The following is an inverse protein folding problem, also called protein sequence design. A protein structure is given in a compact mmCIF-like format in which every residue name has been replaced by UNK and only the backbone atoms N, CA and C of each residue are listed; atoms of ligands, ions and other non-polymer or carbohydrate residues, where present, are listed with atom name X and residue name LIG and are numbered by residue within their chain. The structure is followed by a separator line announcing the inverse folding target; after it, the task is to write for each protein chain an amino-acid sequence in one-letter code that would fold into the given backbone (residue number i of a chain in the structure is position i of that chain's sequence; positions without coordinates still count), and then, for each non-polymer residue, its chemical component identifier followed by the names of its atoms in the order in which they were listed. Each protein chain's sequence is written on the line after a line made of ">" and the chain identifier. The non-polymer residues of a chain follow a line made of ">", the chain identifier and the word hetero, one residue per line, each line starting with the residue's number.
data_IF_021998288726
#
_entry.id   IF_021998288726
#
_cell.length_a   1.000
_cell.length_b   1.000
_cell.length_c   1.000
_cell.angle_alpha   90.00
_cell.angle_beta   90.00
_cell.angle_gamma   90.00
#
_symmetry.space_group_name_H-M   'P 1'
#
loop_
_entity.id
_entity.type
_entity.pdbx_description
1 polymer ?
#
# COMPACT_ATOMS: atom_id res chain seq x y z
N UNK A 1 28.34 -34.10 9.95
CA UNK A 1 27.27 -33.68 10.85
C UNK A 1 26.19 -33.12 10.15
N UNK A 2 24.78 -33.92 10.21
CA UNK A 2 23.88 -33.41 9.15
C UNK A 2 22.81 -31.91 9.97
N UNK A 3 23.09 -30.80 9.64
CA UNK A 3 22.38 -29.64 10.25
C UNK A 3 20.69 -30.12 10.38
N UNK A 4 19.91 -30.96 11.38
CA UNK A 4 18.87 -31.44 11.27
C UNK A 4 18.18 -29.58 11.96
N UNK A 5 17.48 -28.86 10.84
CA UNK A 5 17.08 -27.62 11.31
C UNK A 5 15.83 -28.00 11.86
N UNK A 6 15.52 -27.57 13.36
CA UNK A 6 14.21 -27.77 13.87
C UNK A 6 13.27 -27.02 12.98
N UNK A 7 11.90 -28.09 13.07
CA UNK A 7 10.74 -27.34 12.34
C UNK A 7 10.04 -26.08 13.11
N UNK A 8 10.53 -25.02 11.77
CA UNK A 8 10.41 -23.88 12.45
C UNK A 8 8.56 -23.42 12.07
N UNK A 9 8.00 -23.11 13.27
CA UNK A 9 6.40 -23.07 13.23
C UNK A 9 5.84 -22.01 12.05
N UNK A 10 4.93 -22.18 11.14
CA UNK A 10 4.62 -20.92 10.37
C UNK A 10 4.13 -19.57 10.79
N UNK A 11 3.38 -19.84 12.24
CA UNK A 11 3.34 -18.63 13.18
C UNK A 11 4.96 -17.93 13.63
N UNK A 12 6.13 -18.04 13.64
CA UNK A 12 7.16 -18.37 13.96
C UNK A 12 8.06 -17.01 12.53
N UNK A 13 7.65 -18.08 11.28
CA UNK A 13 7.83 -17.38 10.32
C UNK A 13 7.27 -15.88 9.67
N UNK A 14 5.69 -16.28 9.92
CA UNK A 14 5.43 -14.81 9.72
C UNK A 14 5.46 -13.94 10.60
N UNK A 15 5.81 -14.19 12.02
CA UNK A 15 6.07 -13.35 12.90
C UNK A 15 7.79 -12.15 12.99
N UNK A 16 8.50 -13.28 12.26
CA UNK A 16 9.76 -12.76 12.11
C UNK A 16 9.49 -11.65 10.61
N UNK A 17 8.60 -11.74 9.10
CA UNK A 17 8.40 -11.40 8.46
C UNK A 17 8.00 -9.72 9.11
N UNK A 18 7.16 -9.97 9.84
CA UNK A 18 6.06 -8.22 10.44
C UNK A 18 7.23 -7.93 11.28
N UNK A 19 7.92 -8.14 11.94
CA UNK A 19 9.16 -7.11 12.59
C UNK A 19 10.15 -7.19 11.28
N UNK A 20 10.53 -7.62 10.40
CA UNK A 20 11.31 -7.29 9.12
C UNK A 20 10.39 -5.97 8.91
N UNK A 21 9.34 -6.08 8.45
CA UNK A 21 8.85 -4.82 7.90
C UNK A 21 8.45 -3.12 8.91
N UNK A 22 8.83 -3.46 9.87
CA UNK A 22 8.16 -2.39 10.80
C UNK A 22 9.56 -0.93 10.31
N UNK A 23 10.86 -1.44 10.09
CA UNK A 23 11.31 -0.25 9.80
C UNK A 23 11.16 0.16 8.38
N UNK A 24 10.71 -0.32 7.36
CA UNK A 24 10.03 -0.07 6.01
C UNK A 24 8.77 0.88 6.46
N UNK A 25 7.30 0.42 7.31
CA UNK A 25 6.81 0.95 7.84
C UNK A 25 7.07 2.61 8.70
N UNK A 26 8.15 2.71 8.83
CA UNK A 26 9.02 3.76 9.94
C UNK A 26 9.43 4.41 8.84
N UNK A 27 10.15 4.17 7.93
CA UNK A 27 10.44 5.07 6.77
C UNK A 27 8.96 5.55 6.06
N UNK A 28 8.73 4.55 5.38
CA UNK A 28 7.00 4.83 4.64
C UNK A 28 6.31 6.46 5.27
N UNK A 29 5.80 5.57 6.77
CA UNK A 29 5.40 6.92 7.47
C UNK A 29 6.04 8.30 7.26
N UNK A 30 7.21 8.40 7.45
CA UNK A 30 8.56 9.65 7.81
C UNK A 30 7.92 10.24 6.29
N UNK A 31 8.52 9.87 4.75
CA UNK A 31 7.99 9.92 3.94
C UNK A 31 7.05 10.28 3.25
N UNK A 32 5.84 9.49 3.61
CA UNK A 32 4.46 9.79 2.78
C UNK A 32 3.18 10.40 4.13
N UNK A 33 3.67 10.56 5.39
CA UNK A 33 3.04 10.79 6.24
C UNK A 33 1.97 9.86 6.61
N UNK A 34 1.23 10.26 7.58
CA UNK A 34 -0.30 9.23 8.06
C UNK A 34 -1.00 8.29 7.79
N UNK A 35 -0.86 8.44 6.69
CA UNK A 35 -2.04 7.64 5.64
C UNK A 35 -1.77 6.18 5.70
N UNK A 36 -0.65 6.00 5.73
CA UNK A 36 0.10 4.21 5.84
C UNK A 36 -0.90 3.88 7.08
N UNK A 37 -1.07 3.93 8.50
CA UNK A 37 -1.22 4.21 9.20
C UNK A 37 -2.88 3.33 9.66
N UNK A 38 -3.50 4.29 8.71
CA UNK A 38 -4.58 3.93 8.63
C UNK A 38 -4.75 2.81 7.44
N UNK A 39 -4.25 3.16 6.38
CA UNK A 39 -4.38 2.05 5.18
C UNK A 39 -3.78 0.23 5.79
N UNK A 40 -2.76 0.69 6.92
CA UNK A 40 -2.76 -0.92 7.74
C UNK A 40 -3.31 -1.41 8.81
N UNK A 41 -3.74 -0.64 9.62
CA UNK A 41 -4.99 -1.06 10.21
C UNK A 41 -6.29 -1.34 9.40
N UNK A 42 -6.69 -0.71 8.62
CA UNK A 42 -8.27 -0.92 7.94
C UNK A 42 -7.49 -2.38 6.92
N UNK A 43 -6.41 -2.60 6.69
CA UNK A 43 -6.46 -4.06 5.66
C UNK A 43 -6.48 -4.90 6.90
N UNK A 44 -5.83 -4.62 8.53
CA UNK A 44 -5.33 -5.82 8.81
C UNK A 44 -6.93 -6.14 9.37
N UNK A 45 -7.62 -5.30 9.74
CA UNK A 45 -9.02 -5.20 10.39
C UNK A 45 -9.90 -5.88 9.11
N UNK A 46 -9.84 -5.88 8.32
CA UNK A 46 -10.41 -6.61 7.07
C UNK A 46 -9.64 -7.70 6.50
N UNK A 47 -8.41 -8.19 6.68
CA UNK A 47 -8.38 -9.39 6.22
C UNK A 47 -8.24 -10.43 7.65
N UNK A 48 -8.12 -10.20 9.01
CA UNK A 48 -9.15 -10.75 9.81
C UNK A 48 -10.13 -11.31 9.67
N UNK A 49 -10.56 -10.12 9.44
CA UNK A 49 -12.72 -10.53 9.54
C UNK A 49 -12.76 -11.41 8.53
N UNK A 50 -12.42 -11.30 7.31
CA UNK A 50 -12.39 -11.89 5.87
C UNK A 50 -12.00 -13.56 6.18
N UNK A 51 -10.77 -13.34 7.02
CA UNK A 51 -10.14 -14.94 7.26
C UNK A 51 -10.81 -15.60 7.99
N UNK A 52 -11.63 -15.11 9.30
CA UNK A 52 -12.58 -15.37 10.14
C UNK A 52 -13.93 -16.13 9.33
N UNK A 53 -14.24 -15.42 8.73
CA UNK A 53 -15.52 -15.26 7.61
C UNK A 53 -15.51 -16.67 6.69
N UNK A 54 -14.04 -16.97 6.04
CA UNK A 54 -14.00 -18.06 5.37
C UNK A 54 -13.70 -18.81 6.19
N UNK A 55 -12.81 -19.10 7.01
CA UNK A 55 -12.81 -20.57 7.99
C UNK A 55 -14.24 -21.24 8.55
N UNK A 56 -15.18 -19.86 8.69
CA UNK A 56 -16.29 -20.30 9.76
C UNK A 56 -16.80 -20.79 8.37
N UNK A 57 -17.03 -20.42 7.29
CA UNK A 57 -17.88 -21.06 5.85
C UNK A 57 -17.44 -22.38 5.58
N UNK A 58 -15.96 -22.46 5.82
CA UNK A 58 -15.19 -23.91 5.50
C UNK A 58 -15.43 -24.72 6.47
N UNK A 59 -15.85 -24.75 7.66
CA UNK A 59 -15.97 -25.55 8.71
C UNK A 59 -14.46 -25.99 9.13
N UNK A 60 -13.58 -24.92 8.97
CA UNK A 60 -12.32 -24.80 9.90
C UNK A 60 -12.12 -24.29 11.11
N UNK A 61 -11.08 -24.77 12.53
CA UNK A 61 -10.84 -23.88 13.75
C UNK A 61 -10.44 -22.58 13.08
N UNK A 62 -11.14 -22.22 13.88
CA UNK A 62 -10.83 -20.55 13.58
C UNK A 62 -9.16 -20.02 14.35
N UNK A 63 -9.36 -20.35 15.63
CA UNK A 63 -7.96 -19.67 16.36
C UNK A 63 -6.40 -20.68 15.62
N UNK A 64 -6.16 -21.99 15.03
CA UNK A 64 -4.59 -22.21 14.86
C UNK A 64 -4.56 -21.58 13.49
N UNK A 65 -5.41 -21.36 12.70
CA UNK A 65 -5.18 -20.62 10.92
C UNK A 65 -5.20 -19.32 11.91
N UNK A 66 -6.16 -18.50 12.38
CA UNK A 66 -6.06 -16.92 12.25
C UNK A 66 -4.93 -16.58 13.01
N UNK A 67 -4.40 -17.21 14.07
CA UNK A 67 -3.03 -16.98 14.40
C UNK A 67 -2.00 -17.72 13.93
N UNK A 68 -1.82 -17.63 12.92
CA UNK A 68 -0.56 -18.30 12.29
C UNK A 68 0.07 -17.19 11.68
N UNK A 69 -0.73 -15.66 11.48
CA UNK A 69 -0.29 -13.97 11.64
C UNK A 69 -0.36 -14.37 9.42
N UNK A 70 -0.64 -15.03 8.77
CA UNK A 70 -0.60 -15.04 7.55
C UNK A 70 -1.51 -13.36 6.95
N UNK A 71 -2.65 -14.20 7.36
CA UNK A 71 -3.35 -12.89 6.88
C UNK A 71 -2.99 -11.52 7.16
N UNK A 72 -2.70 -11.22 8.56
CA UNK A 72 -1.60 -9.91 8.50
C UNK A 72 -0.57 -9.80 7.94
N UNK A 73 0.57 -10.58 7.35
CA UNK A 73 1.34 -10.55 7.12
C UNK A 73 0.80 -10.30 5.27
N UNK A 74 -0.08 -10.76 4.99
CA UNK A 74 -0.59 -10.26 3.55
C UNK A 74 -1.47 -8.77 3.22
N UNK A 75 -2.04 -8.41 4.67
CA UNK A 75 -2.65 -7.41 4.71
C UNK A 75 -1.12 -6.26 4.93
N UNK A 76 -0.51 -6.45 5.64
CA UNK A 76 0.67 -5.48 5.65
C UNK A 76 1.72 -5.41 4.57
N UNK A 77 1.85 -6.03 3.97
CA UNK A 77 2.73 -6.54 2.48
C UNK A 77 1.53 -5.35 1.46
N UNK A 78 0.32 -5.78 1.21
CA UNK A 78 -0.70 -5.06 0.27
C UNK A 78 -0.76 -3.56 1.05
N UNK A 79 -1.00 -3.11 1.78
CA UNK A 79 -1.12 -1.73 2.41
C UNK A 79 -0.02 -0.94 2.31
N UNK A 80 1.50 -1.65 2.06
CA UNK A 80 2.22 -0.96 1.85
C UNK A 80 2.95 -0.76 0.66
N UNK A 81 1.94 -1.69 -0.56
CA UNK A 81 2.06 -1.71 -2.27
C UNK A 81 0.86 -0.52 -3.03
N UNK A 82 0.17 0.04 -1.83
CA UNK A 82 -1.21 0.46 -2.34
C UNK A 82 -0.65 1.98 -2.12
N UNK A 83 -1.08 3.27 -2.20
CA UNK A 83 -0.80 4.42 -2.26
C UNK A 83 -1.68 4.57 -1.10
N UNK A 84 -0.97 5.44 0.05
CA UNK A 84 -1.37 5.72 1.09
C UNK A 84 -2.43 6.90 1.33
N UNK A 85 -2.46 7.90 0.62
CA UNK A 85 -4.04 8.13 0.47
C UNK A 85 -5.16 7.36 -0.31
N UNK A 86 -5.23 6.61 -0.97
CA UNK A 86 -6.18 5.51 -1.21
C UNK A 86 -7.47 5.71 -0.56
N UNK A 87 -8.56 6.06 -1.11
CA UNK A 87 -10.10 5.69 -0.60
C UNK A 87 -9.92 4.65 0.10
N UNK A 88 -10.78 4.35 1.49
CA UNK A 88 -10.94 3.12 2.29
C UNK A 88 -11.24 2.50 1.83
N UNK A 89 -12.49 2.20 1.30
CA UNK A 89 -13.13 1.30 0.27
C UNK A 89 -11.85 0.23 -0.92
N UNK A 90 -11.31 1.10 -1.42
CA UNK A 90 -9.77 0.36 -2.63
C UNK A 90 -9.17 -0.23 -1.28
N UNK A 91 -8.77 -0.15 -0.29
CA UNK A 91 -7.52 -1.01 0.32
C UNK A 91 -9.44 -2.14 0.58
N UNK A 92 -9.93 -2.29 1.29
CA UNK A 92 -11.19 -2.91 1.52
C UNK A 92 -11.44 -4.23 0.90
N UNK A 93 -11.50 -3.60 -0.67
CA UNK A 93 -11.82 -4.50 -2.12
C UNK A 93 -10.62 -5.22 -2.03
N UNK A 94 -9.07 -4.25 -1.75
CA UNK A 94 -8.21 -5.10 -2.42
C UNK A 94 -7.74 -6.52 -1.59
N UNK A 95 -7.80 -6.57 -0.26
CA UNK A 95 -7.79 -7.04 1.28
C UNK A 95 -9.11 -8.16 0.64
N UNK A 96 -9.74 -7.84 0.21
CA UNK A 96 -10.99 -8.96 0.26
C UNK A 96 -10.48 -10.26 -0.92
N UNK A 97 -10.51 -9.38 -2.02
CA UNK A 97 -9.76 -9.91 -3.35
C UNK A 97 -8.38 -11.12 -3.24
N UNK A 98 -7.48 -10.34 -2.17
CA UNK A 98 -6.40 -11.18 -1.34
C UNK A 98 -6.74 -11.95 -0.61
N UNK A 99 -7.64 -11.93 0.37
CA UNK A 99 -7.70 -13.02 1.46
C UNK A 99 -8.88 -14.44 0.43
N UNK A 100 -9.70 -13.60 -0.05
CA UNK A 100 -10.99 -14.52 -0.37
C UNK A 100 -10.77 -15.33 -1.59
N UNK A 101 -10.67 -14.61 -2.32
CA UNK A 101 -10.09 -15.02 -3.63
C UNK A 101 -8.66 -16.01 -4.04
N UNK A 102 -7.34 -15.18 -3.74
CA UNK A 102 -6.23 -15.61 -3.68
C UNK A 102 -5.94 -16.39 -2.99
N UNK A 103 -6.31 -16.12 -1.50
CA UNK A 103 -5.89 -17.31 -0.94
C UNK A 103 -6.87 -18.43 -0.32
N UNK A 104 -8.08 -18.22 -0.09
CA UNK A 104 -8.96 -19.29 0.00
C UNK A 104 -9.87 -20.08 -0.66
N UNK A 105 -10.00 -19.36 -1.87
CA UNK A 105 -10.09 -20.09 -3.06
C UNK A 105 -9.64 -21.28 -3.48
N UNK A 106 -8.09 -21.16 -3.78
CA UNK A 106 -7.21 -22.21 -4.15
C UNK A 106 -6.95 -22.94 -2.49
N UNK A 107 -7.53 -23.11 -1.52
CA UNK A 107 -7.57 -23.88 -0.11
C UNK A 107 -6.67 -23.72 0.49
N UNK A 108 -6.10 -22.11 0.68
CA UNK A 108 -5.94 -21.40 2.12
C UNK A 108 -4.25 -21.54 1.76
N UNK A 109 -3.56 -20.83 3.09
CA UNK A 109 -2.18 -21.14 3.16
C UNK A 109 -1.09 -21.96 2.83
N UNK A 110 -0.56 -22.27 1.80
CA UNK A 110 -0.10 -22.59 1.51
C UNK A 110 -0.20 -23.84 -0.19
N UNK A 111 -1.65 -23.71 -0.74
CA UNK A 111 -1.89 -24.25 -1.79
C UNK A 111 -2.18 -22.90 -2.79
N UNK A 112 -2.58 -21.39 -2.38
CA UNK A 112 -2.62 -20.34 -3.31
C UNK A 112 -1.40 -20.92 -4.72
N UNK A 113 -1.26 -20.33 -5.59
CA UNK A 113 -0.63 -20.32 -6.96
C UNK A 113 0.01 -18.90 -6.30
N UNK A 114 -0.45 -17.83 -6.63
CA UNK A 114 0.17 -16.47 -6.43
C UNK A 114 0.19 -16.10 -4.80
N UNK A 115 1.10 -15.37 -4.45
CA UNK A 115 1.03 -14.33 -3.47
C UNK A 115 -0.40 -13.40 -3.26
N UNK A 116 -1.17 -13.50 -2.50
CA UNK A 116 -2.37 -13.00 -2.20
C UNK A 116 -2.57 -11.68 -1.93
N UNK A 117 -1.10 -10.98 -1.72
CA UNK A 117 -1.18 -9.51 -1.26
C UNK A 117 -1.16 -8.83 -3.02
N UNK A 118 -0.32 -9.88 -3.74
CA UNK A 118 0.07 -9.10 -5.10
C UNK A 118 -1.02 -9.46 -6.38
N UNK A 119 -1.93 -10.31 -5.75
CA UNK A 119 -3.33 -10.65 -6.61
C UNK A 119 -3.86 -9.36 -6.39
N UNK A 120 -4.31 -9.40 -4.64
CA UNK A 120 -5.01 -7.91 -4.69
C UNK A 120 -4.65 -6.54 -4.77
N UNK A 121 -3.26 -6.51 -5.18
CA UNK A 121 -3.10 -5.24 -5.58
C UNK A 121 -3.14 -5.30 -7.15
N UNK A 122 -3.19 -6.48 -7.94
CA UNK A 122 -3.15 -6.24 -9.45
C UNK A 122 -4.37 -5.88 -9.42
N UNK A 123 -5.58 -6.71 -8.93
CA UNK A 123 -6.70 -6.30 -9.23
C UNK A 123 -7.34 -5.27 -9.06
N UNK A 124 -6.70 -3.91 -8.08
CA UNK A 124 -6.88 -2.78 -8.29
C UNK A 124 -6.47 -1.74 -9.45
N UNK A 125 -5.07 -2.38 -9.77
CA UNK A 125 -4.48 -2.19 -10.36
C UNK A 125 -5.16 -1.79 -12.02
N UNK A 126 -5.86 -2.66 -12.59
CA UNK A 126 -6.52 -3.05 -13.26
C UNK A 126 -7.96 -2.45 -13.62
N UNK A 127 -8.12 -2.89 -12.38
CA UNK A 127 -9.86 -2.29 -12.04
C UNK A 127 -9.77 -0.87 -11.72
N UNK A 128 -8.67 0.18 -10.91
CA UNK A 128 -9.09 1.64 -10.63
C UNK A 128 -7.74 2.07 -10.98
N UNK A 129 -6.98 2.16 -12.01
CA UNK A 129 -5.60 2.40 -12.24
C UNK A 129 -5.58 3.74 -11.85
N UNK A 130 -6.43 4.74 -12.30
CA UNK A 130 -6.36 6.19 -11.72
C UNK A 130 -6.47 6.51 -9.92
N UNK A 131 -6.81 5.79 -9.27
CA UNK A 131 -6.68 5.87 -7.96
C UNK A 131 -5.64 5.13 -7.23
N UNK A 132 -4.71 4.14 -8.15
CA UNK A 132 -3.60 3.58 -8.31
C UNK A 132 -2.38 4.22 -8.25
N UNK A 133 -2.62 5.03 -9.01
CA UNK A 133 -1.31 6.30 -9.72
C UNK A 133 -1.61 7.49 -8.79
N UNK A 134 -2.34 7.59 -7.68
CA UNK A 134 -2.59 8.52 -7.06
C UNK A 134 -1.05 9.05 -5.68
N UNK A 135 0.36 9.22 -6.13
CA UNK A 135 0.54 8.97 -5.00
C UNK A 135 0.92 10.48 -4.45
N UNK A 136 1.14 10.15 -3.19
CA UNK A 136 1.59 11.51 -2.36
C UNK A 136 2.69 12.06 -3.02
N UNK A 137 3.03 13.19 -2.60
CA UNK A 137 4.15 14.11 -2.76
C UNK A 137 5.03 13.63 -1.47
N UNK A 138 6.24 13.18 -1.40
CA UNK A 138 7.21 13.02 -0.17
C UNK A 138 7.34 14.07 1.10
N UNK A 139 6.79 14.40 1.80
CA UNK A 139 6.47 15.17 2.82
C UNK A 139 8.04 16.55 2.92
N UNK A 140 9.13 16.19 2.49
CA UNK A 140 9.74 16.48 2.07
C UNK A 140 10.13 17.48 1.14
N UNK A 141 9.25 17.81 0.36
CA UNK A 141 8.98 17.92 -0.85
C UNK A 141 7.55 18.81 -0.71
N UNK A 142 6.53 18.36 -0.08
CA UNK A 142 5.38 18.64 -0.24
C UNK A 142 5.14 19.82 0.77
N UNK A 143 4.47 20.95 -0.33
CA UNK A 143 3.88 22.19 0.15
C UNK A 143 2.99 22.41 1.13
N UNK A 144 2.28 21.25 1.34
CA UNK A 144 1.02 21.26 2.73
C UNK A 144 1.51 19.33 3.16
N UNK A 145 1.19 19.69 4.42
CA UNK A 145 1.54 18.72 5.06
C UNK A 145 0.09 18.51 6.06
N UNK A 146 -0.42 17.08 5.56
CA UNK A 146 -2.14 16.56 5.73
C UNK A 146 -1.84 16.59 7.72
N UNK A 147 -2.19 16.98 8.23
CA UNK A 147 -2.45 16.13 10.10
C UNK A 147 -3.17 14.79 9.79
N UNK A 148 -3.16 13.65 10.95
CA UNK A 148 -3.88 12.40 10.42
C UNK A 148 -5.41 13.06 10.76
N UNK A 149 -5.89 13.61 11.28
CA UNK A 149 -7.38 14.17 11.15
C UNK A 149 -8.02 14.28 9.71
N UNK A 150 -6.88 14.96 9.12
CA UNK A 150 -7.08 15.64 7.47
C UNK A 150 -7.42 14.17 6.76
N UNK A 151 -6.54 13.10 7.13
CA UNK A 151 -5.72 12.55 6.55
C UNK A 151 -6.98 11.29 6.49
N UNK A 152 -7.27 11.07 7.58
CA UNK A 152 -8.69 10.58 8.29
C UNK A 152 -9.84 11.02 7.53
N UNK A 153 -10.46 12.23 7.46
CA UNK A 153 -11.26 12.60 6.90
C UNK A 153 -11.31 12.39 5.08
N UNK A 154 -10.02 12.22 4.24
CA UNK A 154 -9.94 12.02 3.38
C UNK A 154 -10.14 11.12 2.68
N UNK A 155 -9.60 10.07 3.28
CA UNK A 155 -9.46 9.00 3.56
C UNK A 155 -10.83 8.05 2.99
N UNK A 156 -11.86 8.51 4.37
CA UNK A 156 -12.86 8.05 4.42
C UNK A 156 -14.26 8.82 3.57
N UNK A 157 -14.23 10.24 3.49
CA UNK A 157 -15.07 11.39 2.71
C UNK A 157 -14.17 11.72 1.36
N UNK A 158 -13.06 11.48 1.25
CA UNK A 158 -12.45 12.24 -0.25
C UNK A 158 -13.02 13.93 0.08
N UNK A 159 -12.93 14.42 1.08
CA UNK A 159 -13.04 15.47 1.70
C UNK A 159 -11.21 16.65 2.20
N UNK A 160 -10.83 17.18 1.40
CA UNK A 160 -9.82 17.89 1.71
C UNK A 160 -10.49 19.26 2.65
N UNK A 161 -9.02 19.86 3.85
CA UNK A 161 -9.70 20.29 4.66
C UNK A 161 -9.22 22.36 3.33
N UNK A 162 -10.33 23.36 3.12
CA UNK A 162 -10.02 24.29 2.67
C UNK A 162 -10.12 24.38 1.54
N UNK A 163 -9.84 25.08 0.54
CA UNK A 163 -9.31 25.05 -0.79
C UNK A 163 -8.19 24.26 -1.47
N UNK A 164 -7.75 22.99 -0.80
CA UNK A 164 -6.64 22.26 -1.22
C UNK A 164 -7.21 21.82 -2.33
N UNK A 165 -7.01 21.05 -3.32
CA UNK A 165 -7.16 20.45 -4.67
C UNK A 165 -5.90 18.91 -4.42
N UNK A 166 -6.42 18.31 -4.75
CA UNK A 166 -5.75 16.75 -5.11
C UNK A 166 -4.68 17.19 -5.99
N UNK A 167 -4.77 18.02 -6.27
CA UNK A 167 -3.33 18.18 -7.53
C UNK A 167 -2.33 18.89 -6.51
N UNK A 168 -2.47 19.54 -5.91
CA UNK A 168 -1.81 19.78 -4.50
C UNK A 168 -0.46 19.06 -3.69
N UNK A 169 -1.75 17.83 -3.17
CA UNK A 169 -0.78 16.86 -2.36
C UNK A 169 -0.17 15.77 -3.64
N UNK A 170 -0.64 15.47 -4.83
CA UNK A 170 -0.16 14.59 -5.61
C UNK A 170 1.15 14.82 -6.32
N UNK A 171 2.04 14.15 -6.63
CA UNK A 171 3.35 14.72 -7.77
C UNK A 171 3.43 13.39 -8.30
N UNK A 172 3.59 14.41 -9.61
CA UNK A 172 3.69 13.30 -11.17
C UNK A 172 5.34 12.83 -10.59
N UNK A 173 5.79 11.42 -10.05
CA UNK A 173 6.56 10.38 -10.15
C UNK A 173 8.03 11.07 -11.18
N UNK A 174 9.20 11.01 -10.60
CA UNK A 174 10.55 11.58 -11.33
C UNK A 174 10.17 11.28 -12.73
N UNK A 175 9.85 9.66 -13.04
CA UNK A 175 10.19 9.04 -14.47
C UNK A 175 8.68 9.72 -15.50
N UNK A 176 7.64 10.29 -14.98
CA UNK A 176 6.30 10.64 -15.59
C UNK A 176 6.87 12.19 -15.94
N UNK A 177 6.84 12.95 -15.36
CA UNK A 177 7.78 14.08 -15.18
C UNK A 177 8.82 14.21 -16.72
N UNK A 178 10.21 13.21 -16.31
CA UNK A 178 10.67 12.90 -17.81
C UNK A 178 10.01 12.89 -18.70
N UNK A 179 8.66 11.56 -18.79
CA UNK A 179 8.31 11.16 -20.20
C UNK A 179 7.35 12.66 -20.21
N UNK A 180 6.67 13.24 -19.28
CA UNK A 180 6.26 14.30 -19.90
C UNK A 180 7.17 15.47 -21.11
N UNK A 181 8.15 15.77 -19.92
CA UNK A 181 8.95 17.04 -20.56
C UNK A 181 9.55 16.25 -21.76
N UNK A 182 10.03 15.53 -22.39
CA UNK A 182 9.88 14.65 -23.51
C UNK A 182 9.34 14.49 -24.77
N UNK A 183 8.09 14.38 -24.14
CA UNK A 183 7.19 14.56 -25.47
C UNK A 183 6.65 15.96 -25.44
N UNK A 184 6.93 16.66 -24.68
CA UNK A 184 6.98 18.06 -25.07
C UNK A 184 8.23 18.66 -25.76
N UNK A 185 9.12 17.76 -26.47
CA UNK A 185 10.22 18.01 -27.47
C UNK A 185 11.61 18.83 -26.56
N UNK A 186 11.49 18.46 -25.52
CA UNK A 186 12.47 18.87 -24.24
C UNK A 186 13.90 17.83 -24.10
N UNK A 187 14.98 18.12 -24.80
CA UNK A 187 16.18 17.32 -24.38
C UNK A 187 16.43 16.84 -23.29
N UNK A 188 17.21 15.58 -22.81
CA UNK A 188 17.49 14.61 -21.92
C UNK A 188 18.40 16.00 -21.06
N UNK A 189 19.54 16.34 -21.94
CA UNK A 189 20.21 17.50 -20.97
C UNK A 189 19.27 18.50 -20.63
N UNK A 190 18.87 19.41 -21.22
CA UNK A 190 17.95 20.09 -20.22
C UNK A 190 16.94 19.80 -19.34
N UNK A 191 16.67 18.72 -19.35
CA UNK A 191 15.46 18.27 -18.33
C UNK A 191 16.54 17.79 -17.09
N UNK A 192 17.24 17.35 -17.20
CA UNK A 192 19.01 16.96 -16.03
C UNK A 192 19.30 18.10 -15.55
N UNK A 193 19.75 19.26 -16.22
CA UNK A 193 20.05 20.67 -16.34
C UNK A 193 19.38 21.32 -14.76
N UNK A 194 17.62 21.28 -15.02
CA UNK A 194 16.73 21.78 -14.70
C UNK A 194 16.44 20.93 -13.15
N UNK A 195 16.82 19.46 -13.36
CA UNK A 195 16.57 18.30 -12.38
C UNK A 195 18.05 19.01 -11.00
N UNK A 196 18.82 19.58 -11.65
CA UNK A 196 20.04 19.23 -10.33
C UNK A 196 19.90 20.82 -9.77
N UNK A 197 19.03 21.88 -10.05
CA UNK A 197 18.80 23.36 -9.78
C UNK A 197 18.06 23.24 -8.78
N UNK A 198 18.50 23.57 -7.13
CA UNK A 198 17.12 23.59 -6.07
C UNK A 198 16.50 24.30 -6.01
N UNK A 199 16.05 25.45 -7.11
CA UNK A 199 14.78 26.03 -7.03
C UNK A 199 14.13 25.62 -8.25
N UNK A 200 13.20 24.72 -9.04
CA UNK A 200 11.74 24.82 -9.82
C UNK A 200 11.55 26.01 -9.15
N UNK A 201 12.02 27.67 -9.30
CA UNK A 201 11.08 28.66 -9.74
C UNK A 201 9.71 28.64 -10.59
N UNK A 202 8.76 27.90 -10.01
CA UNK A 202 7.20 27.69 -10.78
C UNK A 202 7.28 29.09 -11.68
N UNK A 203 7.82 29.63 -12.80
CA UNK A 203 7.52 30.74 -13.64
C UNK A 203 6.11 30.14 -13.75
N UNK A 204 4.89 29.91 -14.20
CA UNK A 204 3.51 30.11 -14.62
C UNK A 204 3.72 31.22 -15.47
N UNK A 205 3.16 31.11 -16.80
CA UNK A 205 2.15 31.72 -17.10
C UNK A 205 1.06 32.26 -17.02
#
# INVERSE_FOLDING_TARGET
>A
MAFVSTPTSVSSVMLKVLFALVPAIAVYQLYFGPGILISLVLACVTAIAAEAAMLRLRGLPIKPFLLDGSAVVTAVLLALSMPPLAPWWLIVLATLFAIVVAKHLYGGLGNNLFNPAMVGYAVMLISFPAHMTQWPALTTLAQVHLSFADTLQFIFNGTLPGSLKLDALTMATPLDTLRTQLLLGRSVADIMKNWSSPRGSATRP
#
